data_IF_190497722147
#
_entry.id   IF_190497722147
#
_cell.length_a   1.000
_cell.length_b   1.000
_cell.length_c   1.000
_cell.angle_alpha   90.00
_cell.angle_beta   90.00
_cell.angle_gamma   90.00
#
_symmetry.space_group_name_H-M   'P 1'
#
loop_
_entity.id
_entity.type
_entity.pdbx_description
1 polymer ?
#
# COMPACT_ATOMS: atom_id res chain seq x y z
N UNK A 1 -6.10 -2.16 18.28
CA UNK A 1 -5.66 -1.88 17.27
C UNK A 1 -6.08 -0.33 17.52
N UNK A 2 -5.24 0.99 16.52
CA UNK A 2 -6.06 2.12 17.13
C UNK A 2 -6.83 2.20 15.85
N UNK A 3 -6.88 1.71 14.59
CA UNK A 3 -7.10 1.80 13.53
C UNK A 3 -7.14 0.29 12.14
N UNK A 4 -7.42 -0.10 11.87
CA UNK A 4 -7.55 -0.98 10.63
C UNK A 4 -6.43 -0.33 9.75
N UNK A 5 -5.45 -0.97 9.04
CA UNK A 5 -4.14 -0.58 8.09
C UNK A 5 -4.90 0.07 7.04
N UNK A 6 -5.67 0.10 5.83
CA UNK A 6 -6.24 0.44 5.48
C UNK A 6 -6.93 2.16 5.76
N UNK A 7 -7.39 2.04 6.60
CA UNK A 7 -7.79 3.41 6.88
C UNK A 7 -7.13 4.58 7.74
N UNK A 8 -6.09 3.74 7.63
CA UNK A 8 -4.66 4.86 8.25
C UNK A 8 -4.01 5.71 7.08
N UNK A 9 -3.54 4.00 6.07
CA UNK A 9 -3.15 4.83 4.55
C UNK A 9 -4.20 5.60 3.85
N UNK A 10 -5.25 5.30 3.86
CA UNK A 10 -6.47 6.27 2.99
C UNK A 10 -6.45 7.57 3.99
N UNK A 11 -6.63 7.59 4.80
CA UNK A 11 -6.18 9.37 5.93
C UNK A 11 -5.57 10.02 5.61
N UNK A 12 -3.68 8.88 5.70
CA UNK A 12 -2.75 9.81 5.27
C UNK A 12 -2.80 10.34 3.90
N UNK A 13 -3.16 9.43 3.25
CA UNK A 13 -3.13 9.84 1.69
C UNK A 13 -3.84 11.36 1.49
N UNK A 14 -5.15 10.91 2.25
CA UNK A 14 -6.02 12.23 2.14
C UNK A 14 -5.81 13.35 2.41
N UNK A 15 -4.80 13.45 3.64
CA UNK A 15 -4.39 14.43 4.30
C UNK A 15 -3.63 15.38 3.52
N UNK A 16 -2.84 14.71 3.03
CA UNK A 16 -1.25 14.90 2.20
C UNK A 16 -1.71 15.42 0.89
N UNK A 17 -2.72 14.85 0.13
CA UNK A 17 -3.37 15.69 -1.12
C UNK A 17 -3.86 17.02 -0.39
N UNK A 18 -3.99 17.04 0.73
CA UNK A 18 -4.87 18.63 1.63
C UNK A 18 -3.33 19.06 1.45
N UNK A 19 -2.95 18.83 1.79
CA UNK A 19 -1.70 19.61 2.23
C UNK A 19 -0.88 20.26 0.77
N UNK A 20 -0.64 19.17 -0.08
CA UNK A 20 -0.62 19.50 -1.41
C UNK A 20 -0.81 20.30 -2.37
N UNK A 21 -2.28 20.33 -2.52
CA UNK A 21 -3.08 21.70 -2.58
C UNK A 21 -3.23 23.21 -2.30
N UNK A 22 -2.98 22.46 -1.25
CA UNK A 22 -2.40 24.26 -0.28
C UNK A 22 -0.94 24.75 -0.35
N UNK A 23 0.10 23.88 -0.20
CA UNK A 23 1.38 24.68 -0.13
C UNK A 23 2.24 24.70 -1.97
N UNK A 24 1.38 23.83 -2.83
CA UNK A 24 1.67 24.11 -3.99
C UNK A 24 3.52 23.71 -4.60
N UNK A 25 3.69 22.60 -4.99
CA UNK A 25 5.02 22.26 -5.48
C UNK A 25 5.49 21.81 -6.41
N UNK A 26 6.79 22.14 -7.21
CA UNK A 26 7.04 21.90 -8.24
C UNK A 26 6.70 20.18 -9.12
N UNK A 27 6.12 20.88 -10.10
CA UNK A 27 5.86 19.20 -10.81
C UNK A 27 6.92 18.46 -11.44
N UNK A 28 6.82 17.17 -11.26
CA UNK A 28 7.90 16.18 -12.24
C UNK A 28 7.58 16.24 -13.71
N UNK A 29 8.09 15.84 -14.38
CA UNK A 29 7.22 15.35 -15.52
C UNK A 29 6.87 14.31 -15.63
N UNK A 30 5.39 14.69 -16.31
CA UNK A 30 4.58 13.25 -16.71
C UNK A 30 5.67 11.52 -16.94
N UNK A 31 6.39 11.78 -18.21
CA UNK A 31 7.19 11.13 -18.32
C UNK A 31 8.06 10.23 -17.56
N UNK A 32 8.15 10.75 -15.71
CA UNK A 32 8.97 9.96 -15.11
C UNK A 32 8.04 9.54 -14.36
N UNK A 33 6.84 10.57 -13.63
CA UNK A 33 5.91 10.35 -12.82
C UNK A 33 5.30 9.03 -12.86
N UNK A 34 4.21 8.89 -14.43
CA UNK A 34 3.57 7.91 -14.96
C UNK A 34 4.25 6.81 -14.90
N UNK A 35 5.29 5.98 -15.38
CA UNK A 35 5.67 4.92 -15.31
C UNK A 35 6.10 4.61 -14.29
N UNK A 36 7.21 5.34 -13.19
CA UNK A 36 7.39 4.86 -11.60
C UNK A 36 6.49 4.73 -10.71
N UNK A 37 5.13 5.60 -10.91
CA UNK A 37 3.76 5.23 -10.01
C UNK A 37 3.18 4.21 -10.21
N UNK A 38 3.13 4.08 -11.74
CA UNK A 38 2.65 2.72 -12.24
C UNK A 38 2.79 1.45 -11.37
N UNK A 39 4.52 1.67 -11.75
CA UNK A 39 5.49 0.55 -11.66
C UNK A 39 5.32 0.36 -10.13
N UNK A 40 4.88 1.18 -9.06
CA UNK A 40 5.02 0.82 -7.41
C UNK A 40 3.79 0.54 -7.52
N UNK A 41 2.27 1.25 -7.90
CA UNK A 41 0.71 0.65 -8.12
C UNK A 41 0.93 -0.40 -8.57
N UNK A 42 1.88 -1.42 -9.43
CA UNK A 42 1.69 -2.47 -9.94
C UNK A 42 1.96 -3.21 -8.85
N UNK A 43 3.50 -3.22 -8.25
CA UNK A 43 4.11 -4.46 -7.50
C UNK A 43 3.43 -4.08 -6.39
N UNK A 44 2.62 -2.86 -5.64
CA UNK A 44 1.90 -2.99 -4.61
C UNK A 44 0.23 -3.71 -4.29
N UNK A 45 -0.16 -3.76 -5.44
CA UNK A 45 -1.26 -4.83 -5.68
C UNK A 45 -1.04 -6.10 -5.97
N UNK A 46 0.17 -6.62 -6.85
CA UNK A 46 0.92 -7.82 -6.86
C UNK A 46 1.04 -8.10 -5.53
N UNK A 47 1.86 -7.95 -4.55
CA UNK A 47 1.78 -7.79 -2.99
C UNK A 47 0.61 -7.95 -2.10
N UNK A 48 -0.40 -7.24 -2.44
CA UNK A 48 -1.29 -6.77 -2.20
C UNK A 48 -2.29 -8.68 -2.23
N UNK A 49 -2.15 -9.02 -3.64
CA UNK A 49 -3.35 -9.99 -3.91
C UNK A 49 -2.20 -11.70 -4.05
N UNK A 50 -1.12 -11.04 -3.86
CA UNK A 50 -0.39 -12.11 -3.11
C UNK A 50 -0.66 -12.65 -1.84
N UNK A 51 -0.75 -11.75 -1.10
CA UNK A 51 -1.45 -11.59 0.62
C UNK A 51 -2.54 -12.70 0.83
N UNK A 52 -3.65 -11.92 -0.02
CA UNK A 52 -5.19 -12.60 -0.05
C UNK A 52 -5.01 -13.59 -0.87
N UNK A 53 -3.97 -13.90 -1.63
CA UNK A 53 -3.68 -15.55 -1.95
C UNK A 53 -3.34 -16.66 -0.67
N UNK A 54 -1.90 -16.44 -0.27
CA UNK A 54 -1.52 -16.86 0.78
C UNK A 54 -2.87 -16.76 2.07
N UNK A 55 -3.61 -16.07 2.36
CA UNK A 55 -4.70 -16.13 3.45
C UNK A 55 -5.28 -17.10 3.00
N UNK A 56 -6.14 -17.48 1.65
CA UNK A 56 -7.24 -17.46 0.91
C UNK A 56 -6.84 -19.33 0.70
N UNK A 57 -5.58 -19.45 0.69
CA UNK A 57 -4.59 -20.72 1.14
C UNK A 57 -4.65 -21.50 2.33
N UNK A 58 -4.55 -20.74 3.34
CA UNK A 58 -4.86 -21.30 4.72
C UNK A 58 -6.14 -21.25 5.52
N UNK A 59 -7.10 -20.91 4.52
CA UNK A 59 -8.31 -20.53 5.26
C UNK A 59 -8.32 -20.09 6.64
N UNK A 60 -7.33 -18.99 7.05
CA UNK A 60 -7.27 -17.90 7.90
C UNK A 60 -8.55 -16.96 7.20
N UNK A 61 -9.56 -16.68 8.55
CA UNK A 61 -9.75 -15.06 8.50
C UNK A 61 -9.17 -14.42 8.41
N UNK A 62 -9.48 -13.29 7.63
CA UNK A 62 -9.00 -12.07 7.30
C UNK A 62 -9.26 -11.24 8.30
N UNK A 63 -9.81 -11.77 9.59
CA UNK A 63 -9.92 -11.02 10.38
C UNK A 63 -9.39 -10.42 11.21
N UNK A 64 -8.59 -9.52 10.86
CA UNK A 64 -7.43 -8.39 12.00
C UNK A 64 -8.03 -8.59 13.64
N UNK A 65 -9.25 -8.89 13.80
CA UNK A 65 -9.44 -9.19 15.30
C UNK A 65 -9.14 -10.44 15.81
N UNK A 66 -9.10 -11.64 15.35
CA UNK A 66 -9.19 -12.67 15.09
C UNK A 66 -7.65 -13.29 15.48
N UNK A 67 -6.78 -13.53 16.48
CA UNK A 67 -5.54 -14.49 17.13
C UNK A 67 -5.24 -15.10 16.10
N UNK A 68 -4.06 -14.60 15.19
CA UNK A 68 -3.22 -15.50 14.01
C UNK A 68 -3.01 -17.51 14.45
N UNK A 69 -3.52 -17.79 14.59
CA UNK A 69 -3.53 -19.51 14.91
C UNK A 69 -2.33 -20.34 14.24
N UNK A 70 -1.90 -19.65 12.86
CA UNK A 70 -0.86 -20.16 12.18
C UNK A 70 0.06 -18.80 11.29
N UNK A 71 1.54 -19.41 11.63
CA UNK A 71 2.26 -18.79 10.51
C UNK A 71 2.38 -18.84 9.38
N UNK A 72 2.22 -18.19 8.31
CA UNK A 72 1.75 -18.56 7.08
C UNK A 72 3.39 -18.04 6.64
N UNK A 73 4.24 -19.05 6.13
CA UNK A 73 5.75 -18.97 5.84
C UNK A 73 5.63 -18.96 4.24
N UNK A 74 4.54 -19.21 3.65
CA UNK A 74 4.67 -19.22 2.57
C UNK A 74 4.18 -18.35 1.44
N UNK A 75 5.02 -17.99 -0.05
CA UNK A 75 4.87 -16.69 -0.71
C UNK A 75 5.17 -15.79 -0.20
N UNK A 76 5.03 -14.60 -0.19
CA UNK A 76 5.07 -13.09 0.00
C UNK A 76 5.57 -12.80 1.39
N UNK A 77 5.58 -13.61 2.23
CA UNK A 77 6.03 -14.12 3.35
C UNK A 77 7.66 -14.22 3.86
N UNK A 78 7.77 -14.82 2.51
CA UNK A 78 9.45 -14.59 2.59
C UNK A 78 10.65 -13.90 1.66
N UNK A 79 9.56 -12.85 1.45
CA UNK A 79 10.39 -11.22 0.84
C UNK A 79 10.00 -10.35 2.24
N UNK A 80 9.51 -10.44 2.79
CA UNK A 80 8.98 -9.51 4.14
C UNK A 80 7.86 -9.97 5.17
N UNK A 81 8.20 -9.44 6.43
CA UNK A 81 6.99 -9.89 7.90
C UNK A 81 5.81 -9.56 7.16
N UNK A 82 5.72 -8.69 6.87
CA UNK A 82 4.62 -7.50 6.40
C UNK A 82 4.27 -7.23 5.06
N UNK A 83 3.83 -8.28 4.51
CA UNK A 83 3.49 -8.24 2.77
C UNK A 83 2.62 -7.52 2.72
N UNK A 84 1.31 -7.19 3.59
CA UNK A 84 0.25 -6.52 3.26
C UNK A 84 0.82 -5.06 3.18
N UNK A 85 1.59 -4.48 4.80
CA UNK A 85 2.05 -3.00 4.74
C UNK A 85 2.62 -2.62 3.55
N UNK A 86 3.68 -3.34 3.12
CA UNK A 86 4.41 -2.89 2.12
C UNK A 86 3.86 -2.77 0.92
N UNK A 87 2.78 -3.85 0.80
CA UNK A 87 1.85 -3.55 -0.52
C UNK A 87 1.37 -2.19 -0.65
N UNK A 88 0.51 -2.09 0.65
CA UNK A 88 -0.29 -0.58 0.90
C UNK A 88 0.90 0.13 0.87
N UNK A 89 2.14 0.57 1.38
CA UNK A 89 2.82 1.84 0.81
C UNK A 89 3.09 1.98 -0.54
N UNK A 90 3.35 0.99 -1.02
CA UNK A 90 4.32 0.72 -2.34
C UNK A 90 2.93 1.91 -2.95
N UNK A 91 1.56 0.91 -3.48
CA UNK A 91 0.11 1.38 -3.73
C UNK A 91 0.24 3.02 -3.21
N UNK A 92 0.48 3.20 -2.17
CA UNK A 92 0.17 4.88 -1.63
C UNK A 92 1.73 5.48 -2.32
N UNK A 93 2.35 5.00 -2.40
CA UNK A 93 3.60 6.13 -3.06
C UNK A 93 3.74 5.80 -4.33
N UNK A 94 3.19 5.28 -5.15
CA UNK A 94 2.88 5.20 -6.46
C UNK A 94 1.67 6.36 -6.89
N UNK A 95 0.27 6.14 -6.48
CA UNK A 95 -0.14 6.74 -6.19
C UNK A 95 -0.28 8.73 -6.37
N UNK A 96 0.35 8.42 -4.99
CA UNK A 96 1.22 9.98 -4.60
C UNK A 96 2.45 10.49 -5.92
N UNK A 97 3.11 9.64 -6.09
CA UNK A 97 4.12 9.64 -7.34
C UNK A 97 2.91 10.38 -8.83
N UNK A 98 1.59 9.32 -9.03
CA UNK A 98 1.30 9.83 -10.32
C UNK A 98 0.38 10.79 -10.18
N UNK A 99 -0.12 11.42 -9.03
CA UNK A 99 -0.78 12.23 -8.93
C UNK A 99 0.16 14.09 -8.83
N UNK A 100 1.12 13.70 -8.80
CA UNK A 100 2.73 14.40 -8.70
C UNK A 100 2.55 15.27 -7.34
N UNK A 101 1.90 14.74 -6.34
CA UNK A 101 1.68 15.40 -5.15
C UNK A 101 2.64 15.24 -4.23
N UNK A 102 4.02 15.04 -3.54
CA UNK A 102 4.65 15.16 -2.48
C UNK A 102 4.71 15.24 -1.33
N UNK A 103 3.01 16.10 -1.30
CA UNK A 103 2.91 15.78 0.68
C UNK A 103 1.70 15.00 0.64
N UNK A 104 1.20 14.16 -0.54
CA UNK A 104 0.57 13.01 -0.10
C UNK A 104 1.42 11.96 0.45
#
# INVERSE_FOLDING_TARGET
MIAPPPLIYLGALGVGFGLDSVIGTGSLPPAVTVPVGAASIMTGAGLLGSFLRAFRRAQTPVDPYTPSEAIVTDGPYRLTRNPCYLGMALTYAGIAIVANAPWA
#
